data_IF_560053007828
#
_entry.id   IF_560053007828
#
_cell.length_a   1.000
_cell.length_b   1.000
_cell.length_c   1.000
_cell.angle_alpha   90.00
_cell.angle_beta   90.00
_cell.angle_gamma   90.00
#
_symmetry.space_group_name_H-M   'P 1'
#
loop_
_entity.id
_entity.type
_entity.pdbx_description
1 polymer ?
#
# COMPACT_ATOMS: atom_id res chain seq x y z
N UNK A 1 -15.51 -14.23 -19.49
CA UNK A 1 -15.00 -13.40 -18.82
C UNK A 1 -14.35 -13.66 -17.65
N UNK A 2 -13.84 -14.09 -16.92
CA UNK A 2 -13.64 -14.19 -15.49
C UNK A 2 -11.86 -14.62 -15.72
N UNK A 3 -11.43 -14.33 -17.01
CA UNK A 3 -10.34 -14.82 -17.39
C UNK A 3 -8.90 -13.94 -16.57
N UNK A 4 -9.52 -12.76 -16.12
CA UNK A 4 -8.48 -12.02 -15.45
C UNK A 4 -7.72 -12.28 -14.42
N UNK A 5 -8.82 -12.91 -14.11
CA UNK A 5 -7.93 -13.74 -12.37
C UNK A 5 -6.89 -14.28 -12.67
N UNK A 6 -6.66 -14.69 -13.51
CA UNK A 6 -5.76 -15.98 -13.72
C UNK A 6 -4.33 -14.92 -13.77
N UNK A 7 -4.03 -14.09 -13.73
CA UNK A 7 -3.06 -13.14 -13.60
C UNK A 7 -2.89 -12.07 -12.24
N UNK A 8 -3.60 -12.63 -11.37
CA UNK A 8 -3.64 -11.79 -10.32
C UNK A 8 -1.76 -12.60 -9.34
N UNK A 9 -0.72 -11.47 -8.97
CA UNK A 9 0.20 -11.95 -8.54
C UNK A 9 0.01 -11.41 -6.66
N UNK A 10 0.59 -12.27 -5.88
CA UNK A 10 0.07 -12.24 -4.56
C UNK A 10 1.35 -12.11 -3.79
N UNK A 11 1.29 -10.99 -2.83
CA UNK A 11 2.58 -10.95 -2.13
C UNK A 11 2.10 -10.46 -0.37
N UNK A 12 2.83 -10.93 0.16
CA UNK A 12 3.01 -10.80 1.49
C UNK A 12 3.91 -10.18 2.41
N UNK A 13 3.49 -9.74 3.97
CA UNK A 13 4.80 -9.03 4.47
C UNK A 13 4.83 -8.56 5.55
N UNK A 14 5.03 -7.20 6.01
CA UNK A 14 5.20 -6.46 7.06
C UNK A 14 4.94 -5.25 6.90
N UNK A 15 4.20 -4.80 8.00
CA UNK A 15 4.38 -2.78 7.86
C UNK A 15 4.67 -2.43 9.26
N UNK A 16 5.70 -1.36 9.08
CA UNK A 16 5.81 -0.82 10.52
C UNK A 16 5.06 0.31 10.45
N UNK A 17 4.77 0.64 11.41
CA UNK A 17 3.94 2.50 11.38
C UNK A 17 4.43 2.78 12.77
N UNK A 18 5.53 3.57 11.95
CA UNK A 18 6.20 5.08 13.72
C UNK A 18 5.17 6.34 13.63
N UNK A 19 4.93 6.59 14.77
CA UNK A 19 4.37 8.44 15.09
C UNK A 19 5.12 9.19 15.31
N UNK A 20 5.46 9.88 14.71
CA UNK A 20 6.53 10.72 15.52
C UNK A 20 7.87 10.51 16.23
N UNK A 21 8.37 9.44 15.61
CA UNK A 21 9.44 8.78 16.03
C UNK A 21 9.09 7.87 17.67
N UNK A 22 7.89 7.85 17.88
CA UNK A 22 7.66 7.32 19.40
C UNK A 22 6.78 6.35 19.76
N UNK A 23 5.97 6.07 18.77
CA UNK A 23 5.10 5.02 18.96
C UNK A 23 5.34 3.78 17.77
N UNK A 24 5.58 2.59 17.91
CA UNK A 24 5.94 1.29 16.36
C UNK A 24 4.78 0.79 16.43
N UNK A 25 4.44 0.71 15.73
CA UNK A 25 2.63 -0.35 15.11
C UNK A 25 3.64 -1.25 14.28
N UNK A 26 2.87 -2.47 14.63
CA UNK A 26 3.40 -3.65 13.35
C UNK A 26 2.07 -4.73 13.20
N UNK A 27 1.92 -4.45 11.65
CA UNK A 27 1.35 -5.65 10.70
C UNK A 27 1.75 -6.35 9.96
N UNK A 28 0.50 -7.09 9.64
CA UNK A 28 0.61 -8.06 8.26
C UNK A 28 -0.29 -7.19 7.16
N UNK A 29 0.77 -7.54 5.96
CA UNK A 29 0.27 -6.72 4.86
C UNK A 29 -0.10 -7.87 3.93
N UNK A 30 -0.98 -7.70 2.70
CA UNK A 30 -1.29 -8.80 2.07
C UNK A 30 -1.69 -8.17 0.78
N UNK A 31 -1.30 -8.31 -0.77
CA UNK A 31 -1.17 -7.48 -1.76
C UNK A 31 -1.78 -8.35 -3.22
N UNK A 32 -2.52 -8.27 -3.64
CA UNK A 32 -3.16 -8.82 -4.24
C UNK A 32 -3.14 -7.83 -5.92
N UNK A 33 -2.35 -8.10 -6.94
CA UNK A 33 -2.15 -7.00 -8.11
C UNK A 33 -2.28 -7.75 -9.46
N UNK A 34 -3.06 -7.02 -10.22
CA UNK A 34 -2.59 -7.38 -11.73
C UNK A 34 -3.14 -5.64 -11.99
N UNK A 35 -2.51 -5.50 -13.40
CA UNK A 35 -2.88 -3.96 -13.76
C UNK A 35 -4.14 -3.31 -14.26
N UNK A 36 -5.29 -4.18 -14.04
CA UNK A 36 -6.63 -3.90 -13.79
C UNK A 36 -7.08 -3.14 -12.34
N UNK A 37 -6.17 -3.90 -11.20
CA UNK A 37 -6.69 -3.89 -9.83
C UNK A 37 -5.51 -3.65 -9.07
N UNK A 38 -5.39 -3.37 -7.78
CA UNK A 38 -4.41 -3.61 -6.51
C UNK A 38 -5.52 -3.74 -5.37
N UNK A 39 -5.42 -5.14 -4.80
CA UNK A 39 -6.09 -5.03 -3.36
C UNK A 39 -4.77 -5.17 -2.07
N UNK A 40 -5.07 -4.27 -1.26
CA UNK A 40 -4.38 -4.49 -0.34
C UNK A 40 -4.85 -4.64 1.25
N UNK A 41 -5.12 -5.55 1.90
CA UNK A 41 -5.10 -5.55 3.06
C UNK A 41 -4.40 -5.65 4.14
N UNK A 42 -4.33 -4.52 4.96
CA UNK A 42 -3.62 -4.53 6.35
C UNK A 42 -4.30 -5.43 7.21
N UNK A 43 -3.79 -6.28 8.42
CA UNK A 43 -4.04 -6.80 9.56
C UNK A 43 -3.42 -6.92 10.65
N UNK A 44 -4.36 -6.50 11.56
CA UNK A 44 -3.11 -6.37 13.14
C UNK A 44 -3.24 -7.77 13.45
N UNK A 45 -1.64 -8.27 13.84
CA UNK A 45 -1.86 -9.96 14.61
C UNK A 45 -2.90 -9.90 15.67
N UNK A 46 -3.74 -11.01 15.48
CA UNK A 46 -4.99 -11.60 16.56
C UNK A 46 -6.03 -10.67 16.71
N UNK A 47 -5.97 -9.73 15.54
CA UNK A 47 -7.48 -8.27 15.42
C UNK A 47 -8.06 -8.50 14.24
N UNK A 48 -7.20 -9.37 13.46
CA UNK A 48 -7.63 -9.42 11.65
C UNK A 48 -7.58 -8.40 11.00
N UNK A 49 -8.37 -7.56 10.34
CA UNK A 49 -8.49 -6.72 9.09
C UNK A 49 -8.67 -5.03 9.97
N UNK A 50 -7.65 -4.64 9.58
CA UNK A 50 -7.55 -3.12 9.85
C UNK A 50 -8.32 -2.19 9.09
N UNK A 51 -7.65 -2.47 7.78
CA UNK A 51 -8.03 -1.58 6.62
C UNK A 51 -7.81 -2.57 5.46
N UNK A 52 -8.67 -1.93 3.83
CA UNK A 52 -8.63 -2.94 3.02
C UNK A 52 -8.40 -1.38 2.04
N UNK A 53 -7.89 -1.63 1.20
CA UNK A 53 -7.20 -0.59 0.24
C UNK A 53 -7.75 -1.35 -1.50
N UNK A 54 -8.54 -0.75 -2.26
CA UNK A 54 -9.02 -0.97 -3.26
C UNK A 54 -8.62 -0.28 -4.49
N UNK A 55 -7.53 -0.80 -5.48
CA UNK A 55 -7.16 0.41 -5.77
C UNK A 55 -7.01 0.09 -7.58
N UNK A 56 -8.76 0.64 -8.39
CA UNK A 56 -8.43 0.06 -9.44
C UNK A 56 -7.61 0.94 -10.66
N UNK A 57 -7.92 0.30 -12.09
CA UNK A 57 -7.06 1.31 -12.63
C UNK A 57 -7.97 2.84 -13.17
N UNK A 58 -7.37 3.50 -13.62
CA UNK A 58 -7.90 5.02 -14.28
C UNK A 58 -9.11 5.02 -12.89
N UNK A 59 -8.77 4.51 -11.50
CA UNK A 59 -10.25 5.04 -10.78
C UNK A 59 -9.49 5.80 -9.69
N UNK A 60 -10.25 6.71 -8.79
CA UNK A 60 -9.24 6.60 -7.34
C UNK A 60 -9.68 5.74 -6.27
N UNK A 61 -8.46 5.80 -6.05
CA UNK A 61 -8.83 3.89 -4.82
C UNK A 61 -9.56 4.35 -3.22
N UNK A 62 -9.75 3.19 -3.06
CA UNK A 62 -11.02 3.47 -2.08
C UNK A 62 -10.45 2.38 -0.62
N UNK A 63 -10.71 3.19 0.58
CA UNK A 63 -10.20 2.77 1.76
C UNK A 63 -11.37 1.88 2.59
N UNK A 64 -11.51 1.10 2.96
CA UNK A 64 -12.22 0.36 3.66
C UNK A 64 -11.68 0.06 4.55
N UNK A 65 -11.78 0.87 6.22
CA UNK A 65 -12.00 0.74 7.33
C UNK A 65 -12.59 -0.35 8.26
N UNK A 66 -11.75 -0.56 9.38
CA UNK A 66 -13.01 -1.93 10.05
C UNK A 66 -14.02 -0.98 9.95
N UNK A 67 -14.74 -2.33 10.69
CA UNK A 67 -16.43 -2.13 11.18
C UNK A 67 -16.44 -0.60 12.19
N UNK A 68 -15.72 -0.32 13.02
CA UNK A 68 -15.68 0.81 14.29
C UNK A 68 -15.12 2.16 13.68
N UNK A 69 -14.01 1.72 12.61
CA UNK A 69 -13.08 3.09 12.08
C UNK A 69 -13.84 4.30 11.46
N UNK A 70 -13.37 5.67 11.54
CA UNK A 70 -13.72 6.81 10.89
C UNK A 70 -12.97 6.55 9.29
N UNK A 71 -13.74 7.20 8.37
CA UNK A 71 -12.70 6.63 7.44
C UNK A 71 -11.78 7.75 7.34
N UNK A 72 -10.54 7.23 6.64
CA UNK A 72 -9.55 7.97 6.14
C UNK A 72 -9.67 9.00 5.41
N UNK A 73 -8.52 10.05 5.91
CA UNK A 73 -8.85 11.37 4.83
C UNK A 73 -7.21 11.11 4.61
N UNK A 74 -7.50 11.09 2.91
CA UNK A 74 -6.39 10.95 1.43
C UNK A 74 -6.58 12.02 0.81
N UNK A 75 -5.30 12.52 0.67
CA UNK A 75 -5.47 13.35 -0.69
C UNK A 75 -5.54 13.29 -1.94
N UNK A 76 -6.36 13.68 -2.54
CA UNK A 76 -7.16 13.28 -3.90
C UNK A 76 -6.19 13.28 -4.81
N UNK A 77 -4.82 13.61 -5.07
CA UNK A 77 -3.48 13.50 -5.63
C UNK A 77 -3.05 11.64 -5.39
N UNK A 78 -2.76 11.23 -3.82
CA UNK A 78 -2.82 10.42 -3.53
C UNK A 78 -4.26 9.13 -4.41
N UNK A 79 -4.71 9.80 -3.82
CA UNK A 79 -6.20 8.69 -4.30
C UNK A 79 -5.95 8.20 -6.01
N UNK A 80 -6.00 9.46 -6.69
CA UNK A 80 -5.60 9.39 -8.50
C UNK A 80 -3.87 8.30 -9.02
N UNK A 81 -3.21 8.41 -8.12
CA UNK A 81 -2.16 7.63 -8.30
C UNK A 81 -1.72 6.90 -7.78
N UNK A 82 -2.37 6.52 -7.12
CA UNK A 82 -1.84 5.29 -5.79
C UNK A 82 -1.59 4.07 -6.64
N UNK A 83 -2.58 3.25 -7.32
CA UNK A 83 -2.48 2.63 -8.46
C UNK A 83 -1.37 2.48 -9.01
N UNK A 84 -0.83 3.61 -9.74
CA UNK A 84 -0.04 4.43 -11.10
C UNK A 84 1.23 3.74 -10.16
N UNK A 85 1.50 4.31 -8.91
CA UNK A 85 2.81 4.14 -8.17
C UNK A 85 2.71 2.71 -7.86
N UNK A 86 1.93 1.85 -7.14
CA UNK A 86 2.18 0.69 -7.07
C UNK A 86 2.39 -0.43 -8.20
N UNK A 87 2.13 0.13 -9.03
CA UNK A 87 2.54 -0.86 -10.58
C UNK A 87 3.67 -0.36 -10.66
N UNK A 88 4.13 0.36 -10.70
CA UNK A 88 5.69 1.16 -11.32
C UNK A 88 6.65 0.25 -9.95
N UNK A 89 6.43 0.20 -8.60
CA UNK A 89 6.69 -0.14 -7.49
C UNK A 89 6.77 -2.02 -7.71
N UNK A 90 6.02 -2.49 -8.02
CA UNK A 90 5.44 -3.91 -7.99
C UNK A 90 5.96 -4.70 -9.23
N UNK A 91 5.64 -3.80 -10.65
CA UNK A 91 5.58 -4.69 -11.73
C UNK A 91 7.36 -3.74 -12.56
N UNK A 92 7.40 -2.58 -12.31
CA UNK A 92 8.86 -2.13 -12.69
C UNK A 92 10.03 -2.22 -11.66
N UNK A 93 10.08 -2.69 -10.81
CA UNK A 93 10.70 -2.55 -9.69
C UNK A 93 11.37 -1.49 -8.78
N UNK A 94 11.19 -0.65 -9.16
CA UNK A 94 10.93 0.87 -8.46
C UNK A 94 10.63 2.06 -8.27
N UNK A 95 10.31 2.67 -7.35
CA UNK A 95 9.52 3.91 -7.86
C UNK A 95 9.80 4.78 -6.47
N UNK A 96 9.57 6.60 -7.02
CA UNK A 96 9.80 7.55 -5.35
C UNK A 96 9.24 8.42 -6.41
N UNK A 97 8.12 8.93 -5.50
CA UNK A 97 7.24 10.19 -5.79
C UNK A 97 8.00 11.42 -5.79
N UNK A 98 8.35 12.59 -6.57
CA UNK A 98 8.76 13.63 -6.58
C UNK A 98 7.95 14.74 -6.09
N UNK A 99 7.36 14.68 -5.08
CA UNK A 99 6.39 16.04 -4.89
C UNK A 99 7.05 16.59 -3.70
N UNK A 100 7.88 17.44 -3.77
CA UNK A 100 8.02 18.65 -2.20
C UNK A 100 7.46 19.06 -1.85
N UNK A 101 6.56 19.39 -2.40
CA UNK A 101 5.15 20.33 -1.48
C UNK A 101 3.79 19.71 -1.03
N UNK A 102 3.77 18.47 -1.40
CA UNK A 102 3.01 17.42 -0.52
C UNK A 102 3.46 16.93 0.59
N UNK A 103 3.24 16.44 1.52
CA UNK A 103 3.60 16.25 2.61
C UNK A 103 3.81 14.20 2.86
N UNK A 104 2.94 14.08 1.23
CA UNK A 104 3.24 12.47 1.44
C UNK A 104 4.03 12.25 0.40
N UNK A 105 5.09 11.22 1.06
CA UNK A 105 5.85 10.71 0.28
C UNK A 105 5.55 9.39 -0.28
N UNK A 106 6.02 8.65 -1.39
CA UNK A 106 6.08 6.99 -1.33
C UNK A 106 7.47 6.69 -2.28
N UNK A 107 7.88 5.87 -1.80
CA UNK A 107 9.20 5.19 -2.64
C UNK A 107 9.61 3.59 -2.27
N UNK A 108 9.59 2.87 -3.51
CA UNK A 108 10.24 1.61 -2.91
C UNK A 108 11.69 1.07 -3.99
N UNK A 109 11.61 -0.11 -3.39
CA UNK A 109 12.91 -0.56 -4.39
C UNK A 109 12.58 -1.93 -4.02
N UNK A 110 13.50 -2.47 -5.07
CA UNK A 110 13.23 -4.35 -5.01
C UNK A 110 14.58 -4.46 -4.40
N UNK A 111 15.05 -5.68 -4.39
CA UNK A 111 16.03 -6.36 -3.54
C UNK A 111 16.18 -8.03 -3.41
N UNK A 112 16.41 -8.50 -4.42
CA UNK A 112 16.00 -9.75 -4.78
C UNK A 112 14.84 -10.21 -4.40
N UNK A 113 13.85 -10.81 -4.21
CA UNK A 113 12.44 -11.43 -4.15
C UNK A 113 11.85 -10.01 -3.21
N UNK A 114 12.28 -9.24 -2.89
CA UNK A 114 11.74 -8.62 -1.69
C UNK A 114 11.62 -7.35 -1.93
N UNK A 115 10.11 -6.68 -1.97
CA UNK A 115 10.30 -5.38 -2.45
C UNK A 115 10.02 -4.48 -0.94
N UNK A 116 11.02 -3.48 -0.81
CA UNK A 116 10.92 -2.78 0.12
C UNK A 116 10.28 -1.21 0.18
N UNK A 117 9.75 -0.86 0.81
CA UNK A 117 8.41 0.46 0.76
C UNK A 117 8.57 1.21 1.78
N UNK A 118 8.76 2.83 1.43
CA UNK A 118 8.58 3.88 2.92
C UNK A 118 7.59 4.57 2.27
N UNK A 119 7.07 4.68 3.13
CA UNK A 119 5.93 6.35 3.03
C UNK A 119 5.96 6.94 4.09
N UNK A 120 5.92 8.27 4.16
CA UNK A 120 6.22 9.03 4.92
C UNK A 120 4.54 10.53 4.44
N UNK A 121 3.96 11.02 5.73
CA UNK A 121 2.85 11.77 5.77
C UNK A 121 2.55 11.79 6.97
N UNK A 122 2.78 13.50 7.06
CA UNK A 122 2.29 14.25 8.38
C UNK A 122 2.82 13.50 9.84
N UNK A 123 4.03 13.21 9.69
CA UNK A 123 4.10 12.54 11.38
C UNK A 123 4.44 11.23 11.09
N UNK A 124 3.65 10.44 10.40
CA UNK A 124 4.45 9.16 10.11
C UNK A 124 5.09 8.68 9.08
N UNK A 125 5.57 7.62 9.97
CA UNK A 125 6.14 7.09 8.56
C UNK A 125 5.92 5.02 8.51
N UNK A 126 5.53 5.24 7.01
CA UNK A 126 4.99 3.71 6.95
C UNK A 126 5.90 3.02 6.46
N UNK A 127 6.79 1.85 6.97
CA UNK A 127 7.95 1.17 6.39
C UNK A 127 7.83 -0.15 6.69
N UNK A 128 8.20 -1.14 5.46
CA UNK A 128 7.52 -2.51 5.44
C UNK A 128 8.23 -2.75 3.68
N UNK A 129 8.10 -4.35 4.30
CA UNK A 129 8.46 -5.12 2.97
C UNK A 129 7.40 -6.19 2.36
N UNK A 130 7.05 -6.50 1.38
CA UNK A 130 6.21 -7.84 0.75
C UNK A 130 7.04 -8.63 0.12
N UNK A 131 6.60 -10.13 -0.12
CA UNK A 131 7.31 -10.66 -0.97
C UNK A 131 6.51 -11.23 -1.99
N UNK A 132 6.98 -11.80 -3.18
CA UNK A 132 6.01 -12.46 -3.80
C UNK A 132 5.56 -13.95 -3.43
N UNK A 133 4.70 -14.58 -3.44
CA UNK A 133 3.70 -15.86 -2.96
C UNK A 133 4.54 -16.87 -4.00
#
# INVERSE_FOLDING_TARGET
ASINNSNLIEYSGKLLINQNSIEQFSFNIHVTINRNISIIQIKKPLFGNVLKIIAPKDKDLTLIPSENDQPYDVPDYVKANFKYWLDRCLLDNEHKTDNPEDAFNFSCYKEKNRTNFLITYEGYDLKGFIVSK
#
